data_IF_212645155442
#
_entry.id   IF_212645155442
#
_cell.length_a   1.000
_cell.length_b   1.000
_cell.length_c   1.000
_cell.angle_alpha   90.00
_cell.angle_beta   90.00
_cell.angle_gamma   90.00
#
_symmetry.space_group_name_H-M   'P 1'
#
loop_
_entity.id
_entity.type
_entity.pdbx_description
1 polymer ?
#
# COMPACT_ATOMS: atom_id res chain seq x y z
N UNK A 1 -25.02 3.27 35.76
CA UNK A 1 -24.86 2.26 34.37
C UNK A 1 -24.13 3.34 33.51
N UNK A 2 -22.58 3.08 33.94
CA UNK A 2 -21.63 3.31 32.74
C UNK A 2 -21.47 2.99 31.42
N UNK A 3 -21.59 3.83 30.08
CA UNK A 3 -22.06 3.01 28.69
C UNK A 3 -20.08 3.43 28.72
N UNK A 4 -19.15 2.53 28.06
CA UNK A 4 -17.98 3.00 28.02
C UNK A 4 -18.10 2.99 26.66
N UNK A 5 -17.10 4.71 26.65
CA UNK A 5 -16.59 5.45 25.49
C UNK A 5 -15.79 4.76 24.73
N UNK A 6 -16.09 3.19 23.71
CA UNK A 6 -14.46 2.35 22.78
C UNK A 6 -14.13 3.51 22.02
N UNK A 7 -13.25 4.33 22.66
CA UNK A 7 -12.20 5.56 22.09
C UNK A 7 -11.30 4.63 21.18
N UNK A 8 -11.94 4.36 19.76
CA UNK A 8 -10.65 4.04 18.89
C UNK A 8 -10.48 5.72 17.91
N UNK A 9 -9.48 5.89 18.47
CA UNK A 9 -8.50 6.99 17.72
C UNK A 9 -8.95 6.82 16.34
N UNK A 10 -9.64 7.57 15.95
CA UNK A 10 -10.17 8.28 14.22
C UNK A 10 -8.26 8.22 14.23
N UNK A 11 -7.21 7.26 13.48
CA UNK A 11 -6.07 7.51 12.76
C UNK A 11 -6.56 8.84 11.45
N UNK A 12 -5.54 9.48 11.78
CA UNK A 12 -6.14 10.55 11.14
C UNK A 12 -6.17 10.64 9.55
N UNK A 13 -6.99 10.77 8.88
CA UNK A 13 -6.97 10.31 7.32
C UNK A 13 -5.72 11.16 6.96
N UNK A 14 -4.55 10.60 6.79
CA UNK A 14 -3.38 10.94 6.29
C UNK A 14 -3.75 10.99 4.44
N UNK A 15 -3.79 12.04 4.02
CA UNK A 15 -4.16 12.90 3.05
C UNK A 15 -2.87 13.16 1.77
N UNK A 16 -3.01 12.57 1.00
CA UNK A 16 -1.72 13.64 0.12
C UNK A 16 -1.44 14.78 -0.15
N UNK A 17 -0.45 15.57 -0.15
CA UNK A 17 -0.76 16.82 -0.94
C UNK A 17 -0.81 17.44 -2.59
N UNK A 18 0.21 16.07 -3.51
CA UNK A 18 -0.03 15.60 -3.87
C UNK A 18 0.25 14.75 -5.05
N UNK A 19 0.24 14.38 -6.46
CA UNK A 19 0.26 13.27 -6.85
C UNK A 19 1.19 13.50 -8.50
N UNK A 20 2.38 12.80 -8.29
CA UNK A 20 2.86 12.82 -9.34
C UNK A 20 2.75 11.24 -9.89
N UNK A 21 3.50 10.85 -11.66
CA UNK A 21 3.92 9.56 -11.38
C UNK A 21 5.25 9.42 -11.57
N UNK A 22 5.67 7.88 -11.26
CA UNK A 22 7.14 7.61 -11.71
C UNK A 22 7.61 7.62 -12.78
N UNK A 23 8.83 8.41 -12.62
CA UNK A 23 9.46 8.33 -14.15
C UNK A 23 10.28 7.17 -14.35
N UNK A 24 10.86 6.16 -13.48
CA UNK A 24 11.79 5.06 -13.38
C UNK A 24 11.47 4.31 -12.48
N UNK A 25 11.82 2.73 -12.62
CA UNK A 25 11.80 1.77 -11.53
C UNK A 25 12.58 2.08 -10.66
N UNK A 26 12.03 1.62 -9.52
CA UNK A 26 12.50 1.75 -8.41
C UNK A 26 11.87 0.76 -7.24
N UNK A 27 12.95 -0.07 -6.53
CA UNK A 27 12.01 -0.24 -5.03
C UNK A 27 10.67 -0.20 -4.54
N UNK A 28 10.91 1.25 -4.88
CA UNK A 28 9.49 1.55 -3.73
C UNK A 28 8.34 1.94 -4.75
N UNK A 29 8.93 2.19 -5.95
CA UNK A 29 7.63 2.06 -7.21
C UNK A 29 7.61 0.79 -7.54
N UNK A 30 8.27 -0.51 -7.32
CA UNK A 30 7.57 -1.90 -7.22
C UNK A 30 6.59 -1.81 -5.79
N UNK A 31 6.95 -1.24 -4.77
CA UNK A 31 5.79 -1.50 -3.77
C UNK A 31 4.65 -0.68 -4.30
N UNK A 32 4.45 0.38 -4.46
CA UNK A 32 3.55 1.09 -5.09
C UNK A 32 2.97 0.40 -5.87
N UNK A 33 3.64 -0.01 -6.76
CA UNK A 33 2.82 -0.67 -7.72
C UNK A 33 1.86 -1.88 -7.34
N UNK A 34 2.69 -2.40 -6.18
CA UNK A 34 1.46 -3.60 -5.78
C UNK A 34 0.70 -3.55 -4.58
N UNK A 35 0.84 -2.32 -4.22
CA UNK A 35 -0.71 -1.33 -3.47
C UNK A 35 -1.63 -1.22 -4.11
N UNK A 36 -1.62 -0.50 -5.02
CA UNK A 36 -2.45 0.08 -6.51
C UNK A 36 -2.77 -1.12 -7.39
N UNK A 37 -2.32 -1.85 -7.27
CA UNK A 37 -3.23 -2.95 -8.12
C UNK A 37 -3.93 -3.87 -7.03
N UNK A 38 -4.01 -3.87 -5.63
CA UNK A 38 -4.51 -4.36 -4.79
C UNK A 38 -5.86 -3.39 -4.44
N UNK A 39 -5.57 -1.60 -4.46
CA UNK A 39 -6.77 -1.04 -4.50
C UNK A 39 -6.48 0.27 -3.74
N UNK A 40 -5.05 0.40 -3.27
CA UNK A 40 -4.26 0.71 -2.49
C UNK A 40 -3.86 1.99 -2.85
N UNK A 41 -3.85 3.49 -2.79
CA UNK A 41 -2.81 4.39 -2.88
C UNK A 41 -1.07 4.01 -2.64
N UNK A 42 -1.14 3.21 -1.65
CA UNK A 42 0.29 3.09 -0.50
C UNK A 42 0.21 2.08 0.82
N UNK A 43 1.35 2.15 1.47
CA UNK A 43 1.37 1.18 2.89
C UNK A 43 0.26 2.20 3.75
N UNK A 44 0.40 3.10 3.62
CA UNK A 44 -0.16 4.17 4.62
C UNK A 44 -1.82 4.03 4.53
N UNK A 45 -2.59 4.03 3.43
CA UNK A 45 -3.87 3.62 3.29
C UNK A 45 -4.23 2.01 3.76
N UNK A 46 -2.69 1.14 3.06
CA UNK A 46 -3.08 -0.17 3.22
C UNK A 46 -3.73 -0.35 5.38
N UNK A 47 -2.41 0.38 5.49
CA UNK A 47 -2.50 0.08 6.89
C UNK A 47 -4.21 0.44 7.67
N UNK A 48 -4.23 1.71 7.16
CA UNK A 48 -5.40 2.40 7.79
C UNK A 48 -6.68 1.41 7.32
N UNK A 49 -7.11 1.19 6.48
CA UNK A 49 -8.30 0.23 5.71
C UNK A 49 -8.34 -1.08 6.57
N UNK A 50 -7.10 -1.71 6.46
CA UNK A 50 -7.26 -3.14 6.97
C UNK A 50 -6.87 -2.83 8.52
N UNK A 51 -6.62 -2.22 9.19
CA UNK A 51 -6.50 -2.23 10.42
C UNK A 51 -5.23 -2.53 11.10
N UNK A 52 -3.89 -2.84 10.04
CA UNK A 52 -2.62 -3.61 10.46
C UNK A 52 -1.47 -2.55 10.54
N UNK A 53 -0.51 -2.91 11.23
CA UNK A 53 0.59 -2.20 11.68
C UNK A 53 1.56 -2.57 10.98
N UNK A 54 1.72 -3.67 10.27
CA UNK A 54 2.52 -4.35 9.22
C UNK A 54 2.27 -5.35 7.84
N UNK A 55 3.12 -4.81 7.01
CA UNK A 55 2.45 -5.46 5.17
C UNK A 55 3.78 -6.51 5.62
N UNK A 56 3.26 -7.87 5.05
CA UNK A 56 3.90 -9.20 4.91
C UNK A 56 4.74 -8.59 3.81
N UNK A 57 6.04 -9.32 3.75
CA UNK A 57 6.80 -8.37 2.79
C UNK A 57 8.51 -10.00 2.74
N UNK A 58 8.61 -9.84 1.39
CA UNK A 58 9.48 -10.82 1.45
C UNK A 58 10.77 -10.32 1.87
N UNK A 59 12.16 -11.17 2.97
CA UNK A 59 13.32 -10.78 3.84
C UNK A 59 14.05 -10.31 2.83
N UNK A 60 14.62 -11.36 1.95
CA UNK A 60 15.33 -10.41 0.71
C UNK A 60 15.51 -9.46 -0.27
N UNK A 61 14.14 -8.98 0.11
CA UNK A 61 14.00 -8.06 -1.66
C UNK A 61 13.12 -6.68 -0.72
N UNK A 62 12.83 -7.10 0.77
CA UNK A 62 11.14 -5.63 1.08
C UNK A 62 10.43 -5.57 0.27
N UNK A 63 9.97 -6.60 -0.82
CA UNK A 63 9.24 -6.28 -1.65
C UNK A 63 7.35 -7.09 -0.83
N UNK A 64 6.37 -6.55 -1.10
CA UNK A 64 5.09 -6.60 -0.52
C UNK A 64 4.93 -8.06 -1.35
N UNK A 65 4.93 -8.86 -0.06
CA UNK A 65 4.53 -10.42 -0.55
C UNK A 65 3.33 -11.02 -0.74
N UNK A 66 2.07 -10.40 0.30
CA UNK A 66 0.55 -10.37 -0.05
C UNK A 66 0.04 -9.32 0.56
N UNK A 67 -0.80 -8.86 0.00
CA UNK A 67 -1.81 -8.18 -0.10
C UNK A 67 -3.72 -8.50 -0.10
N UNK A 68 -4.66 -8.05 1.13
CA UNK A 68 -5.78 -8.50 1.12
C UNK A 68 -6.73 -6.86 0.42
N UNK A 69 -7.01 -7.36 -0.59
CA UNK A 69 -7.89 -6.50 -1.67
C UNK A 69 -9.15 -5.94 -0.93
N UNK A 70 -9.72 -4.76 -1.49
CA UNK A 70 -10.67 -4.38 -0.77
C UNK A 70 -11.94 -5.41 -0.63
N UNK A 71 -12.29 -6.11 -1.57
CA UNK A 71 -13.08 -7.31 -1.62
C UNK A 71 -12.63 -8.50 -1.02
N UNK A 72 -12.15 -8.44 -0.05
CA UNK A 72 -11.50 -9.52 0.68
C UNK A 72 -11.00 -10.32 0.24
N UNK A 73 -10.48 -10.55 -1.20
CA UNK A 73 -9.60 -11.19 -1.53
C UNK A 73 -8.04 -11.21 -1.29
N UNK A 74 -7.10 -12.02 -1.88
CA UNK A 74 -5.50 -11.60 -1.66
C UNK A 74 -5.29 -11.67 -3.12
N UNK A 75 -4.11 -10.92 -2.93
CA UNK A 75 -3.28 -10.81 -3.92
C UNK A 75 -1.51 -10.92 -3.38
N UNK A 76 -0.80 -11.87 -4.15
CA UNK A 76 0.12 -12.77 -3.81
C UNK A 76 1.07 -12.03 -4.84
N UNK A 77 2.41 -11.84 -4.62
CA UNK A 77 3.19 -11.43 -5.51
C UNK A 77 4.41 -11.93 -5.43
N UNK A 78 5.56 -12.09 -6.43
CA UNK A 78 6.81 -12.47 -6.49
C UNK A 78 7.71 -12.00 -5.48
N UNK A 79 8.44 -12.45 -5.17
CA UNK A 79 9.79 -12.64 -4.31
C UNK A 79 10.57 -11.61 -4.96
N UNK A 80 10.23 -11.33 -6.74
CA UNK A 80 11.59 -10.63 -7.77
C UNK A 80 10.23 -9.55 -8.32
N UNK A 81 11.01 -8.61 -8.81
CA UNK A 81 10.53 -7.25 -9.91
C UNK A 81 9.20 -8.10 -10.57
N UNK A 82 7.99 -7.29 -10.38
CA UNK A 82 6.61 -7.31 -11.45
C UNK A 82 6.21 -6.29 -12.11
N UNK A 83 6.87 -5.04 -11.73
CA UNK A 83 6.31 -3.72 -12.26
C UNK A 83 7.43 -3.14 -13.41
N UNK A 84 7.18 -4.02 -14.65
CA UNK A 84 8.10 -3.77 -16.01
C UNK A 84 8.09 -2.56 -16.17
N UNK A 85 9.44 -2.32 -17.19
CA UNK A 85 9.25 -0.54 -17.54
C UNK A 85 8.10 -0.06 -18.43
N UNK A 86 6.85 -0.70 -19.03
CA UNK A 86 5.99 -0.30 -19.49
C UNK A 86 4.92 0.03 -18.50
N UNK A 87 4.98 -0.31 -17.34
CA UNK A 87 3.60 -0.26 -16.27
C UNK A 87 4.06 0.96 -15.67
N UNK A 88 5.39 1.38 -15.50
CA UNK A 88 6.52 2.17 -13.98
C UNK A 88 5.69 3.76 -14.51
N UNK A 89 5.50 4.08 -15.87
CA UNK A 89 4.69 5.02 -16.22
C UNK A 89 3.37 5.14 -15.26
N UNK A 90 2.58 4.08 -15.26
CA UNK A 90 1.39 4.42 -14.49
C UNK A 90 1.34 4.03 -13.11
N UNK A 91 2.39 4.21 -12.21
CA UNK A 91 2.47 3.89 -10.87
C UNK A 91 1.98 5.25 -10.77
N UNK A 92 1.54 5.83 -9.37
CA UNK A 92 0.89 7.00 -8.98
C UNK A 92 2.39 7.26 -7.67
N UNK A 93 2.42 7.96 -7.51
CA UNK A 93 4.02 8.42 -6.07
C UNK A 93 3.10 9.61 -5.57
N UNK A 94 2.42 9.32 -4.55
CA UNK A 94 1.51 10.08 -3.45
C UNK A 94 2.58 10.91 -2.32
N UNK A 95 2.60 12.48 -2.10
CA UNK A 95 3.88 13.21 -1.04
C UNK A 95 2.68 13.65 -0.71
N UNK A 96 3.02 13.29 0.65
CA UNK A 96 2.38 13.80 1.71
C UNK A 96 2.98 15.13 2.65
#
# INVERSE_FOLDING_TARGET
>A
KKSEISGVMAKADIKPKSICHAKKWSDEVENLYRFQQAGYRDEVEYKQVKQVDTVECWPETGFVKKLQRRDNTFYYYNKQRECEDREVHKVKVYVY
#
